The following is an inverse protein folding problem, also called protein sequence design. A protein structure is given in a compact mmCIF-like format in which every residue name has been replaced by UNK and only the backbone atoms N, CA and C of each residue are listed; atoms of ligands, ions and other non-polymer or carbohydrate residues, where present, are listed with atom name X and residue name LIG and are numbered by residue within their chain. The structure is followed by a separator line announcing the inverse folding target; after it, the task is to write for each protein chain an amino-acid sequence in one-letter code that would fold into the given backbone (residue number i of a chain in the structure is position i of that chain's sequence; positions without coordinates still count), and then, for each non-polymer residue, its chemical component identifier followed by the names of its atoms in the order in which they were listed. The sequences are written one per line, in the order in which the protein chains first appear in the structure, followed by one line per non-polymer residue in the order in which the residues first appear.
data_IF_281939691571
#
_entry.id   IF_281939691571
#
_cell.length_a   1.000
_cell.length_b   1.000
_cell.length_c   1.000
_cell.angle_alpha   90.00
_cell.angle_beta   90.00
_cell.angle_gamma   90.00
#
_symmetry.space_group_name_H-M   'P 1'
#
loop_
_entity.id
_entity.type
_entity.pdbx_description
1 polymer ?
#
# COMPACT_ATOMS: atom_id res chain seq x y z
N UNK A 1 -4.58 4.83 17.72
CA UNK A 1 -3.65 4.58 16.88
C UNK A 1 -3.87 4.57 15.54
N UNK A 2 -2.68 4.91 14.62
CA UNK A 2 -2.77 4.11 13.24
C UNK A 2 -1.98 3.25 12.86
N UNK A 3 -2.00 2.20 12.34
CA UNK A 3 -1.43 1.15 11.75
C UNK A 3 -1.71 1.08 9.88
N UNK A 4 -0.03 1.13 9.45
CA UNK A 4 -0.23 1.15 7.93
C UNK A 4 -0.50 -0.37 7.18
N UNK A 5 -1.30 -0.19 6.66
CA UNK A 5 -1.85 -1.15 5.73
C UNK A 5 -2.02 -1.03 4.12
N UNK A 6 -2.41 -1.90 3.82
CA UNK A 6 -3.02 -1.79 2.20
C UNK A 6 -4.25 -2.45 1.83
N UNK A 7 -5.00 -1.69 0.58
CA UNK A 7 -6.34 -2.34 0.63
C UNK A 7 -6.27 -3.85 -0.13
N UNK A 8 -6.66 -4.78 0.70
CA UNK A 8 -6.67 -6.26 0.15
C UNK A 8 -6.72 -6.27 -1.53
N UNK A 9 -8.48 -5.35 -1.79
CA UNK A 9 -8.80 -5.94 -3.05
C UNK A 9 -7.78 -5.29 -3.96
N UNK A 10 -7.36 -4.06 -3.59
CA UNK A 10 -6.23 -3.11 -4.54
C UNK A 10 -4.74 -4.77 -4.96
N UNK A 11 -4.63 -5.18 -3.72
CA UNK A 11 -3.42 -5.97 -3.96
C UNK A 11 -3.09 -6.90 -4.56
N UNK A 12 -4.98 -7.57 -4.60
CA UNK A 12 -5.68 -8.73 -4.95
C UNK A 12 -5.18 -8.75 -6.78
N UNK A 13 -5.86 -7.22 -7.07
CA UNK A 13 -5.94 -6.82 -8.23
C UNK A 13 -4.43 -6.58 -8.66
N UNK A 14 -3.75 -6.04 -8.09
CA UNK A 14 -2.20 -6.19 -9.13
C UNK A 14 -1.13 -7.05 -8.89
N UNK A 15 -1.66 -7.81 -8.29
CA UNK A 15 -1.05 -9.45 -8.39
C UNK A 15 -1.58 -10.49 -9.51
N UNK A 16 -3.16 -10.09 -9.81
CA UNK A 16 -3.55 -10.87 -10.62
C UNK A 16 -3.06 -10.53 -11.84
N UNK A 17 -2.88 -8.83 -11.99
CA UNK A 17 -1.99 -7.97 -13.59
C UNK A 17 -0.59 -8.69 -13.53
N UNK A 18 0.07 -8.33 -12.39
CA UNK A 18 1.61 -9.06 -12.64
C UNK A 18 1.81 -10.58 -12.89
N UNK A 19 1.15 -11.50 -12.67
CA UNK A 19 0.79 -12.88 -12.60
C UNK A 19 0.13 -13.02 -14.34
N UNK A 20 -0.25 -11.92 -14.54
CA UNK A 20 -1.03 -12.20 -16.32
C UNK A 20 0.27 -12.24 -17.18
N UNK A 21 1.14 -10.98 -17.07
CA UNK A 21 2.17 -10.65 -17.57
C UNK A 21 4.05 -11.68 -17.05
N UNK A 22 3.51 -12.42 -16.00
CA UNK A 22 4.46 -13.46 -15.90
C UNK A 22 5.72 -12.79 -14.69
N UNK A 23 5.22 -11.92 -14.10
CA UNK A 23 6.04 -11.20 -13.11
C UNK A 23 5.11 -11.75 -11.49
N UNK A 24 6.57 -12.40 -11.07
CA UNK A 24 5.71 -13.48 -9.17
C UNK A 24 6.76 -12.62 -8.21
N UNK A 25 5.97 -11.39 -7.38
CA UNK A 25 6.86 -10.50 -6.53
C UNK A 25 7.31 -11.59 -5.40
N UNK A 26 8.17 -11.63 -5.48
CA UNK A 26 8.82 -12.22 -3.80
C UNK A 26 8.35 -13.97 -4.04
N UNK A 27 7.54 -14.75 -4.42
CA UNK A 27 7.10 -15.94 -4.46
C UNK A 27 6.13 -15.44 -4.04
N UNK A 28 4.95 -14.51 -3.32
CA UNK A 28 4.11 -14.70 -3.03
C UNK A 28 2.42 -14.73 -4.44
N UNK A 29 1.92 -15.90 -3.79
CA UNK A 29 0.43 -16.14 -4.52
C UNK A 29 -0.47 -15.29 -3.98
N UNK A 30 -1.35 -15.12 -4.90
CA UNK A 30 -2.69 -14.47 -4.97
C UNK A 30 -3.85 -14.89 -3.67
N UNK A 31 -3.52 -16.11 -3.23
CA UNK A 31 -3.84 -17.17 -2.37
C UNK A 31 -3.47 -16.27 -1.02
N UNK A 32 -1.99 -16.54 -0.46
CA UNK A 32 -1.16 -16.18 0.14
C UNK A 32 -1.76 -14.10 0.92
N UNK A 33 -2.02 -13.75 0.00
CA UNK A 33 -2.36 -12.16 0.32
C UNK A 33 -3.81 -12.38 0.13
N UNK A 34 -4.66 -13.26 0.37
CA UNK A 34 -5.90 -13.46 0.60
C UNK A 34 -6.69 -13.11 2.01
N UNK A 35 -4.99 -13.63 2.81
CA UNK A 35 -5.47 -13.29 4.17
C UNK A 35 -4.30 -12.28 4.95
N UNK A 36 -3.04 -11.78 3.74
CA UNK A 36 -2.75 -10.77 4.34
C UNK A 36 -3.71 -9.55 3.90
N UNK A 37 -3.13 -8.06 4.77
CA UNK A 37 -3.68 -7.43 4.56
C UNK A 37 -5.46 -6.95 5.15
N UNK A 38 -5.48 -5.63 5.06
CA UNK A 38 -6.97 -5.22 5.62
C UNK A 38 -8.02 -5.40 4.56
N UNK A 39 -9.29 -5.60 4.62
CA UNK A 39 -10.32 -5.30 3.67
C UNK A 39 -10.82 -3.99 3.54
N UNK A 40 -11.23 -3.51 2.74
CA UNK A 40 -11.68 -2.07 2.09
C UNK A 40 -12.73 -1.40 3.42
N UNK A 41 -13.41 -2.29 3.99
CA UNK A 41 -14.55 -1.94 4.73
C UNK A 41 -13.98 -1.88 6.02
N UNK A 42 -12.72 -2.38 6.27
CA UNK A 42 -12.30 -2.10 8.16
C UNK A 42 -11.07 -0.78 7.40
N UNK A 43 -10.78 -0.29 6.46
CA UNK A 43 -9.80 1.00 5.84
C UNK A 43 -10.28 1.96 6.63
N UNK A 44 -9.87 2.64 7.52
CA UNK A 44 -10.31 4.20 8.15
C UNK A 44 -10.05 5.18 7.49
N UNK A 45 -8.83 4.90 7.18
CA UNK A 45 -8.44 6.48 6.49
C UNK A 45 -7.11 6.13 4.96
N UNK A 46 -7.81 7.02 3.65
CA UNK A 46 -7.00 6.70 2.62
C UNK A 46 -6.32 8.31 2.37
N UNK A 47 -5.14 8.45 2.08
CA UNK A 47 -4.58 9.43 2.09
C UNK A 47 -3.88 9.35 0.89
N UNK A 48 -4.05 10.56 -0.23
CA UNK A 48 -3.34 10.75 -1.17
C UNK A 48 -2.17 10.97 -0.91
N UNK A 49 -0.83 10.40 -1.79
CA UNK A 49 0.18 11.40 -1.48
C UNK A 49 1.30 11.22 -3.16
N UNK A 50 0.20 11.15 -3.74
CA UNK A 50 0.45 11.57 -5.26
C UNK A 50 2.03 12.08 -5.62
N UNK A 51 1.68 13.73 -4.67
CA UNK A 51 2.98 14.48 -4.99
C UNK A 51 3.84 13.90 -4.48
N UNK A 52 4.30 13.22 -3.83
CA UNK A 52 5.61 12.50 -2.93
C UNK A 52 6.13 11.30 -3.60
N UNK A 53 5.18 11.18 -4.28
CA UNK A 53 5.61 9.84 -5.24
C UNK A 53 7.05 9.39 -5.62
N UNK A 54 7.37 10.77 -6.26
CA UNK A 54 9.10 10.89 -6.39
C UNK A 54 10.20 10.96 -4.98
N UNK A 55 9.48 11.28 -4.43
CA UNK A 55 10.95 11.27 -3.00
C UNK A 55 10.20 9.50 -2.76
N UNK A 56 9.10 8.68 -2.60
CA UNK A 56 8.75 7.76 -2.50
C UNK A 56 9.85 6.59 -3.18
N UNK A 57 10.00 7.05 -4.41
CA UNK A 57 10.70 5.98 -4.98
C UNK A 57 12.32 6.07 -5.16
N UNK A 58 12.85 7.35 -4.85
CA UNK A 58 14.42 7.40 -4.16
C UNK A 58 14.67 7.00 -3.39
N UNK A 59 14.11 6.87 -2.49
CA UNK A 59 14.20 6.12 -0.89
C UNK A 59 13.94 4.94 -1.07
N UNK A 60 13.33 4.45 -1.62
CA UNK A 60 13.32 3.13 -2.77
C UNK A 60 14.33 2.51 -3.16
N UNK A 61 14.63 3.36 -4.00
CA UNK A 61 15.95 2.81 -4.33
C UNK A 61 17.43 3.16 -3.83
N UNK A 62 17.16 3.80 -2.57
CA UNK A 62 18.59 3.89 -1.72
C UNK A 62 18.35 2.98 -0.57
N UNK A 63 17.32 2.09 -0.72
CA UNK A 63 17.43 0.52 -0.20
C UNK A 63 17.75 -0.56 -1.20
N UNK A 64 19.19 -0.10 -1.74
CA UNK A 64 19.59 -1.13 -2.72
C UNK A 64 19.57 -2.13 -2.01
N UNK A 65 20.05 -3.00 -0.94
CA UNK A 65 20.56 -3.95 -0.23
C UNK A 65 19.16 -4.72 0.01
N UNK A 66 17.94 -4.53 -0.46
CA UNK A 66 16.82 -5.11 -0.25
C UNK A 66 16.32 -5.09 -1.33
N UNK A 67 16.96 -4.75 -2.49
CA UNK A 67 16.91 -5.20 -4.18
C UNK A 67 16.93 -5.92 -4.85
N UNK A 68 18.04 -6.99 -4.46
CA UNK A 68 18.77 -8.54 -4.64
C UNK A 68 18.89 -9.82 -3.47
N UNK A 69 18.81 -10.56 -4.35
CA UNK A 69 18.62 -11.92 -3.54
C UNK A 69 17.54 -12.74 -3.84
N UNK A 70 17.98 -14.38 -3.86
CA UNK A 70 16.61 -15.25 -4.02
C UNK A 70 16.26 -15.41 -5.78
N UNK A 71 15.64 -16.36 -6.09
CA UNK A 71 14.71 -16.37 -7.14
C UNK A 71 13.96 -15.77 -7.71
N UNK A 72 13.16 -14.86 -7.15
CA UNK A 72 11.75 -14.14 -7.61
C UNK A 72 12.31 -12.42 -7.43
N UNK A 73 11.52 -11.68 -8.08
CA UNK A 73 11.61 -10.56 -8.41
C UNK A 73 11.31 -9.83 -7.34
N UNK A 74 12.34 -8.98 -6.32
CA UNK A 74 12.28 -8.16 -5.38
C UNK A 74 11.54 -7.09 -5.38
N UNK A 75 10.22 -6.85 -4.64
CA UNK A 75 9.19 -5.98 -4.54
C UNK A 75 10.29 -4.25 -4.18
N UNK A 76 10.79 -4.32 -3.68
CA UNK A 76 11.36 -2.81 -3.84
C UNK A 76 12.03 -2.45 -5.28
N UNK A 77 12.85 -3.22 -5.75
CA UNK A 77 13.70 -3.14 -7.13
C UNK A 77 12.57 -3.02 -7.82
N UNK A 78 11.15 -3.69 -7.96
CA UNK A 78 9.82 -3.31 -9.25
C UNK A 78 9.32 -1.90 -8.88
N UNK A 79 8.95 -1.54 -7.47
CA UNK A 79 8.82 -0.36 -7.35
C UNK A 79 9.65 0.48 -7.80
N UNK A 80 11.09 0.39 -7.50
CA UNK A 80 11.50 1.92 -7.48
C UNK A 80 12.12 1.98 -8.72
N UNK A 81 11.67 1.13 -9.53
CA UNK A 81 12.22 0.90 -11.13
C UNK A 81 10.49 1.14 -12.13
N UNK A 82 9.63 1.21 -11.65
CA UNK A 82 8.32 2.02 -12.12
C UNK A 82 7.99 3.27 -13.09
N UNK A 83 8.02 2.89 -14.19
CA UNK A 83 8.01 4.71 -14.73
C UNK A 83 6.98 5.64 -14.43
N UNK A 84 6.96 6.62 -14.33
CA UNK A 84 6.37 7.79 -13.50
C UNK A 84 4.49 7.71 -13.50
N UNK A 85 3.88 7.21 -14.81
CA UNK A 85 2.78 7.21 -14.59
C UNK A 85 2.42 6.20 -14.10
N UNK A 86 2.92 5.00 -13.79
CA UNK A 86 2.75 3.82 -13.08
C UNK A 86 2.70 4.07 -11.69
N UNK A 87 4.33 4.39 -11.29
CA UNK A 87 4.75 4.32 -10.18
C UNK A 87 3.69 5.60 -9.47
N UNK A 88 3.05 6.65 -9.65
CA UNK A 88 1.68 7.57 -9.37
C UNK A 88 0.62 6.76 -8.99
N UNK A 89 0.37 5.61 -9.93
CA UNK A 89 -1.10 4.93 -9.34
C UNK A 89 -0.73 3.79 -8.64
N UNK A 90 0.55 3.61 -8.88
CA UNK A 90 0.63 2.15 -7.44
C UNK A 90 1.20 2.62 -6.22
N UNK A 91 1.87 3.65 -5.64
CA UNK A 91 2.40 4.61 -4.58
C UNK A 91 1.55 5.89 -4.26
N UNK A 92 0.79 6.10 -5.02
CA UNK A 92 0.09 7.52 -4.67
C UNK A 92 -0.74 7.70 -3.64
N UNK A 93 -1.50 6.27 -3.21
CA UNK A 93 -2.51 6.34 -2.08
C UNK A 93 -1.55 5.32 -0.65
N UNK A 94 -2.05 5.58 0.30
CA UNK A 94 -1.68 4.98 1.74
C UNK A 94 -2.90 4.57 2.49
N UNK A 95 -2.91 4.33 2.58
CA UNK A 95 -3.79 3.41 3.48
C UNK A 95 -3.48 3.29 5.07
N UNK A 96 -4.63 3.52 5.93
CA UNK A 96 -4.74 3.09 7.64
C UNK A 96 -5.85 2.80 8.10
N UNK A 97 -5.52 1.68 9.24
CA UNK A 97 -6.78 1.37 10.42
C UNK A 97 -6.26 2.19 11.55
N UNK A 98 -7.67 2.91 12.24
CA UNK A 98 -7.24 3.57 13.01
C UNK A 98 -7.97 2.21 14.48
N UNK A 99 -6.61 1.90 15.17
CA UNK A 99 -7.24 1.05 16.31
C UNK A 99 -8.10 1.87 17.53
N UNK A 100 -9.48 0.96 17.80
CA UNK A 100 -10.11 1.65 19.08
C UNK A 100 -11.46 2.12 17.86
N UNK A 101 -11.55 2.31 16.69
CA UNK A 101 -12.35 3.65 15.64
C UNK A 101 -13.47 2.65 15.71
N UNK A 102 -14.79 2.73 15.14
CA UNK A 102 -15.63 2.44 14.78
C UNK A 102 -15.96 2.24 12.86
N UNK A 103 -15.32 0.28 12.99
CA UNK A 103 -15.80 0.48 11.56
C UNK A 103 -16.65 0.65 11.05
N UNK A 104 -16.94 1.57 10.18
CA UNK A 104 -18.45 1.97 9.79
C UNK A 104 -18.59 2.33 8.41
N UNK A 105 -18.87 1.95 7.23
CA UNK A 105 -18.60 1.89 5.58
C UNK A 105 -18.77 3.80 5.16
N UNK A 106 -18.98 4.57 6.27
CA UNK A 106 -18.84 5.99 6.02
C UNK A 106 -17.61 6.45 4.93
N UNK A 107 -17.30 7.25 4.53
CA UNK A 107 -16.37 8.09 3.87
C UNK A 107 -15.00 8.28 4.40
N UNK A 108 -13.79 7.29 3.71
CA UNK A 108 -12.42 7.08 4.33
C UNK A 108 -12.04 8.75 4.65
N UNK A 109 -11.10 8.54 5.68
CA UNK A 109 -10.73 10.01 5.77
C UNK A 109 -8.98 10.35 5.28
N UNK A 110 -9.31 11.59 4.85
CA UNK A 110 -8.38 11.86 3.87
C UNK A 110 -6.58 12.45 4.45
N UNK A 111 -7.09 12.57 6.06
CA UNK A 111 -5.64 13.18 6.73
C UNK A 111 -5.38 12.33 7.95
N UNK A 112 -4.10 11.73 8.20
CA UNK A 112 -4.20 10.93 10.07
C UNK A 112 -3.96 11.44 11.18
N UNK A 113 -4.34 13.01 10.80
CA UNK A 113 -4.46 14.02 12.37
C UNK A 113 -6.10 13.57 12.73
N UNK A 114 -6.77 13.54 12.24
CA UNK A 114 -8.41 13.75 11.72
C UNK A 114 -9.12 13.76 13.20
N UNK A 115 -9.09 13.05 13.81
CA UNK A 115 -9.10 12.53 15.39
C UNK A 115 -8.99 12.73 16.26
N UNK A 116 -7.45 13.09 16.07
CA UNK A 116 -6.56 14.33 17.17
C UNK A 116 -7.22 15.85 17.42
N UNK A 117 -7.35 16.13 15.58
CA UNK A 117 -7.60 17.70 15.43
C UNK A 117 -9.50 17.63 15.78
N UNK A 118 -10.16 16.78 16.00
CA UNK A 118 -11.28 16.88 15.91
C UNK A 118 -11.78 16.35 18.00
N UNK A 119 -10.89 15.98 18.39
CA UNK A 119 -11.11 15.56 19.70
C UNK A 119 -11.40 14.26 20.03
N UNK A 120 -11.87 13.69 19.40
CA UNK A 120 -12.39 12.46 18.91
C UNK A 120 -11.72 11.02 18.87
N UNK A 121 -11.00 11.23 20.20
CA UNK A 121 -10.04 9.90 20.77
C UNK A 121 -11.07 9.17 21.65
N UNK A 122 -11.65 8.66 21.21
CA UNK A 122 -12.11 7.13 22.22
C UNK A 122 -10.97 6.06 21.96
#
# INVERSE_FOLDING_TARGET
MLAATVDRTAIMRGVRVLNRIGIRPGGTTAADLAQAFTPPEQITHEIDVRDYVRLKQQALRAHGSQSDGGPDVRTVRLLGGLPRPLSTRVLGREWFVELGATHGGGRRRTDVFASIRSGTVE
#
